data_IF_575733062151
#
_entry.id   IF_575733062151
#
_cell.length_a   1.000
_cell.length_b   1.000
_cell.length_c   1.000
_cell.angle_alpha   90.00
_cell.angle_beta   90.00
_cell.angle_gamma   90.00
#
_symmetry.space_group_name_H-M   'P 1'
#
loop_
_entity.id
_entity.type
_entity.pdbx_description
1 polymer ?
#
# COMPACT_ATOMS: atom_id res chain seq x y z
N UNK A 1 -6.00 -36.64 -8.19
CA UNK A 1 -7.39 -36.07 -7.35
C UNK A 1 -6.88 -34.32 -7.84
N UNK A 2 -8.16 -34.00 -8.17
CA UNK A 2 -8.14 -32.64 -8.62
C UNK A 2 -9.03 -31.72 -7.63
N UNK A 3 -7.79 -31.07 -6.62
CA UNK A 3 -8.31 -30.15 -5.58
C UNK A 3 -9.57 -29.08 -6.08
N UNK A 4 -11.09 -29.18 -5.85
CA UNK A 4 -11.91 -28.34 -6.12
C UNK A 4 -11.38 -26.46 -5.55
N UNK A 5 -10.80 -25.69 -5.76
CA UNK A 5 -10.53 -24.77 -5.47
C UNK A 5 -12.14 -23.99 -5.29
N UNK A 6 -12.64 -24.19 -4.01
CA UNK A 6 -14.00 -23.60 -3.95
C UNK A 6 -13.73 -22.17 -4.51
N UNK A 7 -14.13 -21.43 -5.76
CA UNK A 7 -13.68 -20.23 -6.16
C UNK A 7 -14.99 -19.59 -5.52
N UNK A 8 -15.12 -19.10 -4.18
CA UNK A 8 -16.58 -18.07 -3.58
C UNK A 8 -16.74 -16.90 -4.46
N UNK A 9 -17.75 -16.89 -5.52
CA UNK A 9 -17.85 -15.48 -6.60
C UNK A 9 -18.32 -15.06 -5.74
N UNK A 10 -19.21 -14.74 -4.97
CA UNK A 10 -20.01 -14.43 -3.63
C UNK A 10 -19.74 -13.72 -2.43
N UNK A 11 -19.74 -12.04 -2.44
CA UNK A 11 -19.47 -11.25 -1.34
C UNK A 11 -19.88 -11.68 -0.06
N UNK A 12 -18.98 -11.60 1.14
CA UNK A 12 -19.30 -12.12 2.45
C UNK A 12 -20.61 -10.57 2.74
N UNK A 13 -21.06 -10.94 3.85
CA UNK A 13 -21.70 -9.47 4.55
C UNK A 13 -21.41 -8.57 5.10
N UNK A 14 -19.98 -9.03 5.10
CA UNK A 14 -18.80 -7.72 5.32
C UNK A 14 -18.85 -6.86 4.09
N UNK A 15 -18.27 -7.73 3.19
CA UNK A 15 -17.52 -6.81 1.58
C UNK A 15 -18.70 -6.31 1.09
N UNK A 16 -20.46 -6.56 1.73
CA UNK A 16 -21.55 -6.22 0.66
C UNK A 16 -21.87 -4.71 1.46
N UNK A 17 -20.98 -4.66 2.85
CA UNK A 17 -21.42 -3.77 3.59
C UNK A 17 -20.49 -2.39 3.30
N UNK A 18 -18.90 -3.07 3.00
CA UNK A 18 -18.20 -1.53 2.93
C UNK A 18 -18.63 -1.25 1.72
N UNK A 19 -18.97 -1.88 0.30
CA UNK A 19 -19.63 -1.75 -0.65
C UNK A 19 -20.54 -0.70 -0.88
N UNK A 20 -21.31 -0.76 0.12
CA UNK A 20 -22.75 0.05 0.46
C UNK A 20 -22.36 1.61 1.14
N UNK A 21 -20.87 1.17 2.04
CA UNK A 21 -20.09 2.55 2.46
C UNK A 21 -19.98 3.57 1.08
N UNK A 22 -19.15 2.91 0.27
CA UNK A 22 -18.36 3.34 -0.65
C UNK A 22 -19.59 3.89 -2.05
N UNK A 23 -20.67 3.63 -1.79
CA UNK A 23 -21.77 3.81 -3.05
C UNK A 23 -22.26 5.12 -2.31
N UNK A 24 -21.79 5.31 -1.15
CA UNK A 24 -22.35 7.01 -1.07
C UNK A 24 -21.73 8.16 -2.08
N UNK A 25 -22.63 8.78 -2.46
CA UNK A 25 -21.87 10.07 -3.35
C UNK A 25 -20.99 10.78 -2.44
N UNK A 26 -19.44 10.81 -2.43
CA UNK A 26 -18.83 11.89 -1.76
C UNK A 26 -18.26 12.84 -2.47
N UNK A 27 -18.00 13.93 -1.92
CA UNK A 27 -17.46 15.40 -2.16
C UNK A 27 -16.05 15.48 -3.03
N UNK A 28 -15.54 15.98 -3.58
CA UNK A 28 -14.19 15.86 -3.69
C UNK A 28 -13.16 16.05 -2.62
N UNK A 29 -13.53 16.94 -1.28
CA UNK A 29 -12.86 17.07 -0.34
C UNK A 29 -12.68 16.07 0.38
N UNK A 30 -13.86 15.11 0.72
CA UNK A 30 -14.24 13.69 1.34
C UNK A 30 -13.21 12.35 0.59
N UNK A 31 -13.22 12.71 -0.67
CA UNK A 31 -12.51 11.91 -1.93
C UNK A 31 -10.52 12.41 -1.46
N UNK A 32 -10.41 13.47 -1.34
CA UNK A 32 -9.31 13.75 -1.24
C UNK A 32 -8.26 13.42 0.21
N UNK A 33 -9.08 13.72 1.06
CA UNK A 33 -9.04 13.15 2.47
C UNK A 33 -8.63 11.46 2.78
N UNK A 34 -9.64 10.80 2.00
CA UNK A 34 -9.58 9.16 1.52
C UNK A 34 -7.59 9.00 0.95
N UNK A 35 -7.72 9.62 -0.07
CA UNK A 35 -6.63 9.24 -1.16
C UNK A 35 -5.44 9.43 0.08
N UNK A 36 -5.10 10.80 0.53
CA UNK A 36 -4.29 10.99 1.56
C UNK A 36 -4.09 9.89 2.71
N UNK A 37 -5.10 9.81 3.23
CA UNK A 37 -5.06 8.21 3.88
C UNK A 37 -4.59 7.29 3.54
N UNK A 38 -5.06 6.68 2.54
CA UNK A 38 -4.12 5.83 2.13
C UNK A 38 -2.81 5.68 0.99
N UNK A 39 -2.34 6.87 0.56
CA UNK A 39 -1.10 7.70 0.38
C UNK A 39 -0.45 7.30 1.33
N UNK A 40 -0.67 7.43 2.47
CA UNK A 40 0.23 8.04 4.36
C UNK A 40 0.07 6.66 4.80
N UNK A 41 -0.79 5.43 4.62
CA UNK A 41 -0.32 4.33 4.76
C UNK A 41 0.22 3.58 4.17
N UNK A 42 0.13 3.64 2.58
CA UNK A 42 1.32 2.78 2.08
C UNK A 42 2.56 3.31 1.41
N UNK A 43 2.80 4.80 2.18
CA UNK A 43 3.86 5.53 2.07
C UNK A 43 4.90 4.88 3.30
N UNK A 44 4.07 4.21 4.37
CA UNK A 44 4.41 3.55 5.58
C UNK A 44 5.02 2.02 5.31
N UNK A 45 4.67 1.52 4.60
CA UNK A 45 5.32 0.11 3.93
C UNK A 45 6.24 0.24 2.99
N UNK A 46 5.76 1.22 2.25
CA UNK A 46 7.16 1.20 1.17
C UNK A 46 8.82 1.69 1.82
N UNK A 47 8.44 2.61 2.65
CA UNK A 47 9.51 3.11 3.53
C UNK A 47 10.12 1.51 4.33
N UNK A 48 9.20 0.75 4.82
CA UNK A 48 9.73 -0.58 5.64
C UNK A 48 10.21 -1.55 4.52
N UNK A 49 9.86 -1.21 3.29
CA UNK A 49 10.64 -2.40 1.95
C UNK A 49 11.91 -2.08 2.05
N UNK A 50 11.98 -0.69 1.91
CA UNK A 50 13.07 0.34 1.42
C UNK A 50 14.45 -0.15 2.17
N UNK A 51 14.02 -0.13 3.32
CA UNK A 51 14.76 -0.04 4.97
C UNK A 51 15.13 -1.62 4.64
N UNK A 52 14.40 -2.38 4.21
CA UNK A 52 15.09 -4.00 4.62
C UNK A 52 15.41 -4.32 3.67
N UNK A 53 15.26 -3.97 2.07
CA UNK A 53 16.16 -4.42 1.19
C UNK A 53 17.60 -3.40 0.98
N UNK A 54 17.55 -2.51 2.22
CA UNK A 54 19.13 -1.74 2.15
C UNK A 54 19.99 -2.53 3.34
N UNK A 55 19.13 -3.05 4.18
CA UNK A 55 19.52 -3.82 5.16
C UNK A 55 19.92 -5.15 5.00
N UNK A 56 19.31 -5.77 3.98
CA UNK A 56 20.03 -6.87 3.08
C UNK A 56 20.84 -6.71 2.41
N UNK A 57 20.88 -5.72 1.71
CA UNK A 57 22.17 -5.51 0.74
C UNK A 57 23.52 -5.31 1.33
N UNK A 58 23.13 -4.39 2.46
CA UNK A 58 24.19 -4.04 3.73
C UNK A 58 24.24 -2.73 2.83
N UNK A 59 23.41 -1.79 1.95
CA UNK A 59 23.60 -0.42 2.12
C UNK A 59 23.87 0.27 3.36
N UNK A 60 24.95 0.75 3.32
CA UNK A 60 25.19 1.75 4.89
C UNK A 60 24.46 3.53 4.38
N UNK A 61 24.55 4.10 5.55
CA UNK A 61 24.22 5.42 5.17
C UNK A 61 25.01 6.65 4.60
N UNK A 62 26.23 5.87 4.41
CA UNK A 62 27.61 6.29 3.79
C UNK A 62 27.46 6.02 2.13
N UNK A 63 26.96 4.89 1.93
CA UNK A 63 26.64 3.92 0.65
C UNK A 63 25.71 5.35 -0.07
N UNK A 64 24.68 5.68 0.79
CA UNK A 64 23.31 6.42 0.48
C UNK A 64 23.80 7.94 0.18
N UNK A 65 24.39 8.73 1.06
CA UNK A 65 24.78 9.96 1.19
C UNK A 65 26.34 9.67 -0.31
N UNK A 66 27.12 8.48 -0.78
CA UNK A 66 28.05 9.52 -1.81
C UNK A 66 26.81 8.76 -3.24
N UNK A 67 25.59 8.35 -3.38
CA UNK A 67 24.61 8.03 -4.03
C UNK A 67 24.25 9.39 -4.56
N UNK A 68 23.66 9.89 -3.03
CA UNK A 68 23.17 11.63 -3.18
C UNK A 68 24.02 12.63 -3.36
N UNK A 69 24.90 12.26 -3.44
CA UNK A 69 26.60 12.96 -3.53
C UNK A 69 27.49 13.18 -4.51
N UNK A 70 27.18 11.75 -5.67
CA UNK A 70 27.57 11.91 -6.91
C UNK A 70 27.25 12.64 -7.99
N UNK A 71 26.11 12.81 -7.83
CA UNK A 71 25.70 13.72 -8.93
C UNK A 71 25.76 15.09 -8.84
N UNK A 72 26.63 15.82 -7.74
CA UNK A 72 26.81 17.66 -7.54
C UNK A 72 27.95 17.73 -8.12
#
# INVERSE_FOLDING_TARGET
MAITLNKHTELNPLQVSLLRLFNRPMTESEILELKRVMVNHYSGFLEKEVTKVAEDKGYTQDDFDNILNADS
#
